data_IF_237340762176
#
_entry.id   IF_237340762176
#
_cell.length_a   1.000
_cell.length_b   1.000
_cell.length_c   1.000
_cell.angle_alpha   90.00
_cell.angle_beta   90.00
_cell.angle_gamma   90.00
#
_symmetry.space_group_name_H-M   'P 1'
#
loop_
_entity.id
_entity.type
_entity.pdbx_description
1 polymer ?
#
# COMPACT_ATOMS: atom_id res chain seq x y z
N UNK A 1 12.15 37.96 44.90
CA UNK A 1 11.95 36.12 45.10
C UNK A 1 10.55 36.23 44.57
N UNK A 2 9.22 36.51 44.70
CA UNK A 2 8.14 36.28 44.15
C UNK A 2 7.78 35.75 42.73
N UNK A 3 8.32 36.92 41.90
CA UNK A 3 8.45 37.05 40.42
C UNK A 3 9.34 36.02 39.65
N UNK A 4 10.32 36.08 40.19
CA UNK A 4 11.84 34.61 39.79
C UNK A 4 10.75 33.24 39.96
N UNK A 5 10.29 32.79 40.80
CA UNK A 5 9.81 31.88 41.12
C UNK A 5 8.10 31.63 39.81
N UNK A 6 7.34 32.83 40.07
CA UNK A 6 6.31 32.44 38.92
C UNK A 6 6.81 32.55 37.42
N UNK A 7 7.97 33.65 37.20
CA UNK A 7 8.94 32.69 35.97
C UNK A 7 9.20 31.88 35.57
N UNK A 8 9.58 31.16 36.81
CA UNK A 8 9.91 29.34 36.77
C UNK A 8 8.86 28.35 36.61
N UNK A 9 8.04 28.54 37.06
CA UNK A 9 6.56 28.07 37.37
C UNK A 9 5.81 28.19 35.76
N UNK A 10 5.77 29.16 35.11
CA UNK A 10 4.91 29.78 33.73
C UNK A 10 6.03 28.85 32.61
N UNK A 11 7.21 28.85 32.97
CA UNK A 11 8.59 28.19 31.91
C UNK A 11 7.89 26.88 31.98
N UNK A 12 8.21 25.97 33.18
CA UNK A 12 8.14 24.83 33.52
C UNK A 12 6.65 23.84 32.70
N UNK A 13 5.55 24.96 33.37
CA UNK A 13 4.24 24.38 32.55
C UNK A 13 4.03 24.62 30.59
N UNK A 14 5.03 25.78 30.42
CA UNK A 14 5.23 25.65 29.02
C UNK A 14 6.05 24.22 28.59
N UNK A 15 6.89 24.07 29.20
CA UNK A 15 8.13 22.74 29.20
C UNK A 15 6.89 21.73 28.88
N UNK A 16 6.41 21.57 29.58
CA UNK A 16 5.36 20.97 29.71
C UNK A 16 4.43 20.10 28.80
N UNK A 17 3.79 21.12 28.30
CA UNK A 17 2.50 21.31 27.70
C UNK A 17 3.14 21.01 26.03
N UNK A 18 4.80 21.73 26.14
CA UNK A 18 5.34 20.99 24.61
C UNK A 18 5.74 19.72 24.67
N UNK A 19 6.15 19.38 25.55
CA UNK A 19 6.72 17.90 25.59
C UNK A 19 5.42 17.04 25.49
N UNK A 20 4.44 17.11 26.38
CA UNK A 20 3.16 15.98 25.68
C UNK A 20 2.95 16.23 24.24
N UNK A 21 2.68 17.22 23.86
CA UNK A 21 2.76 17.80 22.28
C UNK A 21 3.43 16.47 21.51
N UNK A 22 4.66 16.47 21.99
CA UNK A 22 5.95 15.82 21.11
C UNK A 22 5.51 14.42 21.45
N UNK A 23 5.37 14.03 22.78
CA UNK A 23 5.11 12.86 22.71
C UNK A 23 3.87 12.28 22.25
N UNK A 24 3.09 12.85 22.28
CA UNK A 24 1.32 12.52 21.10
C UNK A 24 1.81 12.39 19.65
N UNK A 25 2.72 13.59 18.79
CA UNK A 25 3.05 13.56 17.73
C UNK A 25 4.05 11.91 17.64
N UNK A 26 5.15 11.70 18.62
CA UNK A 26 5.55 11.00 18.54
C UNK A 26 4.81 9.40 17.98
N UNK A 27 3.83 9.04 19.10
CA UNK A 27 2.98 8.01 19.32
C UNK A 27 2.15 8.51 17.80
N UNK A 28 1.95 8.89 17.18
CA UNK A 28 0.84 8.93 15.59
C UNK A 28 2.15 8.83 14.42
N UNK A 29 3.19 9.48 14.89
CA UNK A 29 4.38 8.74 13.71
C UNK A 29 4.63 7.20 13.70
N UNK A 30 4.61 6.38 14.69
CA UNK A 30 4.83 5.09 14.83
C UNK A 30 3.36 4.43 13.85
N UNK A 31 2.27 4.91 14.17
CA UNK A 31 1.26 4.42 13.19
C UNK A 31 1.52 4.68 11.65
N UNK A 32 1.70 5.23 11.33
CA UNK A 32 2.07 6.01 9.66
C UNK A 32 2.52 5.02 9.07
N UNK A 33 3.60 4.12 9.56
CA UNK A 33 4.42 3.01 8.56
C UNK A 33 3.67 1.74 8.65
N UNK A 34 3.00 1.69 9.78
CA UNK A 34 1.60 0.65 9.83
C UNK A 34 0.77 0.62 8.54
N UNK A 35 0.22 1.84 8.45
CA UNK A 35 -1.21 2.16 7.75
C UNK A 35 -0.56 2.05 6.28
N UNK A 36 0.65 2.40 6.14
CA UNK A 36 1.24 2.38 4.59
C UNK A 36 1.44 1.44 3.88
N UNK A 37 2.18 0.60 4.96
CA UNK A 37 2.19 -1.16 4.68
C UNK A 37 1.01 -1.73 4.67
N UNK A 38 0.09 -1.54 5.28
CA UNK A 38 -1.58 -1.90 4.95
C UNK A 38 -2.09 -1.83 3.84
N UNK A 39 -2.06 -0.44 3.90
CA UNK A 39 -2.36 -0.16 2.46
C UNK A 39 -1.63 -0.29 1.00
N UNK A 40 -0.63 -0.63 0.92
CA UNK A 40 0.47 -1.03 0.05
C UNK A 40 0.06 -2.92 -0.15
N UNK A 41 -0.13 -3.57 0.61
CA UNK A 41 -0.88 -4.82 0.85
C UNK A 41 -1.81 -4.86 0.92
N UNK A 42 -3.28 -3.82 0.75
CA UNK A 42 -4.44 -3.65 -0.31
C UNK A 42 -4.35 -3.54 -1.73
N UNK A 43 -3.66 -2.62 -1.99
CA UNK A 43 -3.61 -2.21 -3.69
C UNK A 43 -2.74 -3.80 -4.41
N UNK A 44 -2.03 -4.44 -3.54
CA UNK A 44 -1.47 -5.77 -3.74
C UNK A 44 -2.44 -6.62 -4.22
N UNK A 45 -3.12 -6.85 -3.34
CA UNK A 45 -4.45 -8.02 -3.23
C UNK A 45 -5.32 -7.17 -4.58
N UNK A 46 -5.64 -6.03 -4.17
CA UNK A 46 -6.36 -5.89 -5.72
C UNK A 46 -6.14 -5.77 -6.50
N UNK A 47 -4.73 -5.73 -7.26
CA UNK A 47 -4.45 -6.00 -8.67
C UNK A 47 -4.50 -7.58 -8.62
N UNK A 48 -3.74 -8.37 -7.67
CA UNK A 48 -4.11 -9.98 -7.89
C UNK A 48 -5.54 -10.09 -8.19
N UNK A 49 -6.47 -9.46 -7.81
CA UNK A 49 -7.86 -9.88 -7.64
C UNK A 49 -8.44 -9.89 -8.97
N UNK A 50 -7.90 -8.88 -9.47
CA UNK A 50 -8.60 -7.81 -10.69
C UNK A 50 -7.42 -8.85 -12.02
N UNK A 51 -6.36 -9.74 -11.58
CA UNK A 51 -5.49 -10.54 -12.51
C UNK A 51 -6.33 -11.87 -12.16
N UNK A 52 -7.45 -12.47 -11.64
CA UNK A 52 -7.61 -13.63 -11.02
C UNK A 52 -8.07 -14.74 -12.08
N UNK A 53 -8.68 -14.10 -13.48
CA UNK A 53 -9.12 -15.31 -14.25
C UNK A 53 -8.00 -14.76 -15.25
N UNK A 54 -7.17 -14.15 -15.59
CA UNK A 54 -6.38 -13.85 -16.45
C UNK A 54 -5.97 -14.78 -16.97
N UNK A 55 -5.42 -15.18 -18.43
CA UNK A 55 -4.73 -16.28 -18.59
C UNK A 55 -3.11 -15.42 -19.05
N UNK A 56 -2.35 -15.63 -18.73
CA UNK A 56 -0.96 -15.36 -19.76
C UNK A 56 -0.06 -16.04 -20.27
N UNK A 57 -0.07 -16.22 -21.63
CA UNK A 57 0.11 -17.27 -22.50
C UNK A 57 1.64 -16.36 -22.86
N UNK A 58 2.60 -16.73 -22.73
CA UNK A 58 4.42 -16.86 -22.93
C UNK A 58 4.74 -17.08 -24.27
N UNK A 59 5.76 -16.63 -24.78
CA UNK A 59 6.38 -16.74 -26.08
C UNK A 59 5.35 -17.69 -27.25
N UNK A 60 4.45 -16.51 -27.24
CA UNK A 60 3.80 -16.84 -28.73
C UNK A 60 4.68 -15.72 -29.49
N UNK A 61 4.83 -16.31 -30.73
CA UNK A 61 5.31 -15.79 -32.14
C UNK A 61 4.05 -14.39 -32.60
N UNK A 62 4.70 -13.49 -32.53
CA UNK A 62 3.75 -12.11 -33.20
C UNK A 62 3.56 -12.19 -34.39
N UNK A 63 2.54 -11.57 -34.92
CA UNK A 63 2.32 -11.48 -36.49
C UNK A 63 1.33 -10.07 -36.47
N UNK A 64 1.46 -9.56 -37.41
CA UNK A 64 0.58 -8.93 -38.06
C UNK A 64 -0.93 -8.97 -38.29
N UNK A 65 -2.31 -8.03 -37.92
CA UNK A 65 -3.28 -8.58 -38.00
C UNK A 65 -3.66 -10.24 -37.43
N UNK A 66 -3.45 -10.28 -35.93
CA UNK A 66 -3.33 -11.55 -35.26
C UNK A 66 -4.94 -11.41 -34.87
N UNK A 67 -5.18 -12.61 -34.86
CA UNK A 67 -6.69 -13.57 -34.56
C UNK A 67 -6.35 -14.15 -33.26
N UNK A 68 -6.43 -13.37 -32.18
CA UNK A 68 -6.12 -13.95 -30.36
C UNK A 68 -7.31 -15.18 -30.14
N UNK A 69 -8.41 -14.96 -30.53
CA UNK A 69 -9.41 -15.56 -30.35
C UNK A 69 -9.21 -16.84 -31.06
N UNK A 70 -9.09 -17.26 -32.38
CA UNK A 70 -8.41 -18.11 -33.40
C UNK A 70 -7.47 -18.73 -32.42
N UNK A 71 -6.14 -17.93 -32.06
CA UNK A 71 -5.27 -18.54 -31.44
C UNK A 71 -5.25 -18.83 -30.41
N UNK A 72 -6.20 -18.96 -28.98
CA UNK A 72 -6.57 -19.09 -28.29
C UNK A 72 -7.49 -20.38 -28.31
N UNK A 73 -8.07 -20.59 -29.06
CA UNK A 73 -9.44 -21.79 -29.79
C UNK A 73 -8.29 -22.89 -29.73
N UNK A 74 -7.39 -22.26 -30.86
CA UNK A 74 -6.29 -23.82 -31.41
C UNK A 74 -5.12 -24.22 -30.32
N UNK A 75 -5.03 -23.22 -29.34
CA UNK A 75 -4.28 -23.89 -28.15
C UNK A 75 -4.76 -24.76 -27.31
N UNK A 76 -6.47 -24.15 -27.16
CA UNK A 76 -7.30 -25.25 -26.36
C UNK A 76 -7.37 -26.66 -26.87
N UNK A 77 -7.18 -26.38 -28.10
CA UNK A 77 -7.54 -27.96 -28.96
C UNK A 77 -6.26 -28.65 -28.87
N UNK A 78 -5.61 -28.15 -29.02
CA UNK A 78 -4.32 -28.85 -28.55
C UNK A 78 -4.03 -29.46 -27.41
N UNK A 79 -4.32 -28.95 -26.77
CA UNK A 79 -3.85 -29.15 -24.89
C UNK A 79 -5.31 -29.80 -24.51
N UNK A 80 -6.45 -30.35 -25.60
CA UNK A 80 -7.43 -31.37 -25.49
C UNK A 80 -8.17 -30.95 -23.79
N UNK A 81 -8.19 -29.06 -23.62
CA UNK A 81 -9.09 -28.73 -22.32
C UNK A 81 -10.32 -29.26 -22.57
N UNK A 82 -11.04 -30.13 -21.58
CA UNK A 82 -12.89 -30.36 -21.84
C UNK A 82 -13.32 -28.60 -22.12
N UNK A 83 -14.32 -29.01 -23.34
CA UNK A 83 -15.57 -27.47 -23.04
C UNK A 83 -16.37 -27.65 -22.24
#
# INVERSE_FOLDING_TARGET
MHDSVNYMSDRQDAFDARLKTMEEDSLRRKEVPTQLSMLESKIDMMEQQVRQSNIEIVNLPERRDENLIAVLQNIGSIIKHPY
#
